data_IF_700610088116
#
_entry.id   IF_700610088116
#
_cell.length_a   1.000
_cell.length_b   1.000
_cell.length_c   1.000
_cell.angle_alpha   90.00
_cell.angle_beta   90.00
_cell.angle_gamma   90.00
#
_symmetry.space_group_name_H-M   'P 1'
#
loop_
_entity.id
_entity.type
_entity.pdbx_description
1 polymer ?
#
# COMPACT_ATOMS: atom_id res chain seq x y z
N UNK A 1 -9.77 -21.21 16.48
CA UNK A 1 -9.74 -19.90 16.77
C UNK A 1 -10.53 -19.17 16.09
N UNK A 2 -11.48 -18.46 16.44
CA UNK A 2 -12.82 -17.46 15.57
C UNK A 2 -11.88 -16.69 14.92
N UNK A 3 -12.22 -16.52 13.47
CA UNK A 3 -11.48 -15.87 12.29
C UNK A 3 -12.62 -14.46 12.51
N UNK A 4 -12.01 -13.67 12.97
CA UNK A 4 -12.93 -11.92 13.16
C UNK A 4 -12.62 -11.47 11.77
N UNK A 5 -13.37 -11.33 11.04
CA UNK A 5 -13.14 -10.11 9.45
C UNK A 5 -13.46 -8.59 10.34
N UNK A 6 -12.55 -7.94 9.81
CA UNK A 6 -12.64 -6.19 9.96
C UNK A 6 -12.75 -5.93 8.45
N UNK A 7 -14.45 -5.60 8.20
CA UNK A 7 -14.63 -5.18 7.32
C UNK A 7 -14.29 -3.40 7.56
N UNK A 8 -14.03 -2.90 6.27
CA UNK A 8 -13.36 -1.42 5.96
C UNK A 8 -14.07 -0.80 4.85
N UNK A 9 -14.73 0.37 4.89
CA UNK A 9 -15.26 0.96 3.29
C UNK A 9 -14.29 1.87 3.23
N UNK A 10 -15.42 2.24 1.49
CA UNK A 10 -13.64 3.26 1.18
C UNK A 10 -13.97 4.57 1.56
N UNK A 11 -14.48 5.22 2.26
CA UNK A 11 -14.66 6.57 3.10
C UNK A 11 -13.93 5.81 4.30
N UNK A 12 -14.05 5.01 5.04
CA UNK A 12 -12.95 4.98 5.91
C UNK A 12 -11.56 4.71 5.43
N UNK A 13 -11.29 4.50 4.77
CA UNK A 13 -10.15 4.01 3.85
C UNK A 13 -9.42 5.15 3.00
N UNK A 14 -10.41 5.82 2.43
CA UNK A 14 -9.82 7.69 2.26
C UNK A 14 -9.21 8.25 3.25
N UNK A 15 -10.12 8.29 4.26
CA UNK A 15 -9.98 8.79 5.66
C UNK A 15 -8.69 8.63 6.28
N UNK A 16 -8.51 7.08 6.41
CA UNK A 16 -6.83 6.53 7.08
C UNK A 16 -5.81 6.91 6.16
N UNK A 17 -5.99 6.93 4.82
CA UNK A 17 -4.71 7.40 3.63
C UNK A 17 -4.73 8.45 3.66
N UNK A 18 -5.49 9.67 3.99
CA UNK A 18 -5.47 10.75 4.43
C UNK A 18 -4.82 11.50 5.58
N UNK A 19 -4.79 10.73 6.81
CA UNK A 19 -4.41 10.96 8.11
C UNK A 19 -2.92 10.55 7.50
N UNK A 20 -2.79 9.10 7.26
CA UNK A 20 -1.32 8.72 6.72
C UNK A 20 -0.58 10.04 5.57
N UNK A 21 -1.02 10.57 4.69
CA UNK A 21 -0.31 11.75 4.21
C UNK A 21 0.03 12.71 4.83
N UNK A 22 -0.86 13.18 5.72
CA UNK A 22 -0.82 14.29 6.64
C UNK A 22 0.29 14.09 7.80
N UNK A 23 0.61 12.95 8.16
CA UNK A 23 1.80 12.53 8.79
C UNK A 23 3.14 12.16 7.76
N UNK A 24 3.14 11.77 6.70
CA UNK A 24 4.30 11.69 5.59
C UNK A 24 4.71 13.24 5.51
N UNK A 25 4.01 14.24 4.90
CA UNK A 25 4.22 15.53 5.25
C UNK A 25 4.85 16.12 6.52
N UNK A 26 4.72 15.57 7.71
CA UNK A 26 4.90 16.39 9.04
C UNK A 26 6.04 15.88 9.32
N UNK A 27 6.84 14.63 9.13
CA UNK A 27 7.57 13.79 9.62
C UNK A 27 9.36 13.51 8.58
N UNK A 28 8.38 13.82 7.15
CA UNK A 28 9.49 13.47 6.15
C UNK A 28 10.67 14.27 5.70
N UNK A 29 11.86 14.51 5.14
CA UNK A 29 12.06 14.44 4.60
C UNK A 29 12.11 14.54 2.99
N UNK A 30 12.01 15.85 2.19
CA UNK A 30 11.70 15.21 0.57
C UNK A 30 11.37 14.59 0.45
N UNK A 31 10.20 13.62 0.31
CA UNK A 31 9.87 12.68 -0.60
C UNK A 31 9.72 12.87 -2.22
N UNK A 32 10.32 12.07 -3.18
CA UNK A 32 10.25 12.39 -4.45
C UNK A 32 9.14 10.80 -5.18
N UNK A 33 9.25 10.17 -4.44
CA UNK A 33 8.73 8.70 -5.24
C UNK A 33 8.04 8.15 -4.00
N UNK A 34 6.66 7.22 -4.27
CA UNK A 34 6.15 5.89 -4.35
C UNK A 34 6.44 4.74 -4.54
N UNK A 35 6.50 4.13 -4.23
CA UNK A 35 6.83 3.01 -4.21
C UNK A 35 5.79 2.11 -4.15
N UNK A 36 4.48 1.54 -4.58
CA UNK A 36 3.64 0.75 -4.29
C UNK A 36 3.80 -0.57 -4.89
N UNK A 37 3.29 -1.65 -3.50
CA UNK A 37 3.77 -3.07 -3.65
C UNK A 37 2.69 -3.86 -4.05
N UNK A 38 2.17 -4.28 -5.55
CA UNK A 38 1.14 -5.28 -5.81
C UNK A 38 1.13 -6.38 -5.13
N UNK A 39 -0.01 -6.69 -4.92
CA UNK A 39 -1.31 -6.22 -4.87
C UNK A 39 -2.05 -5.17 -4.33
N UNK A 40 -2.02 -5.24 -2.61
CA UNK A 40 -2.05 -4.63 -1.48
C UNK A 40 -2.06 -2.82 -1.68
N UNK A 41 -1.07 -2.86 -2.24
CA UNK A 41 -0.61 -1.45 -1.92
C UNK A 41 -1.06 -0.96 -3.33
N UNK A 42 -1.66 -0.87 -4.70
CA UNK A 42 -2.18 -0.53 -5.31
C UNK A 42 -3.17 0.73 -5.10
N UNK A 43 -4.16 0.45 -4.71
CA UNK A 43 -5.21 1.68 -4.10
C UNK A 43 -4.68 2.63 -3.32
N UNK A 44 -3.73 2.06 -2.25
CA UNK A 44 -3.48 3.10 -1.37
C UNK A 44 -2.07 4.17 -2.04
N UNK A 45 -1.50 3.48 -2.72
CA UNK A 45 -0.41 4.32 -3.34
C UNK A 45 -0.82 5.49 -4.36
N UNK A 46 -2.13 4.80 -5.06
CA UNK A 46 -2.49 5.74 -6.02
C UNK A 46 -3.36 6.96 -5.10
N UNK A 47 -4.05 6.65 -4.21
CA UNK A 47 -4.79 7.60 -3.51
C UNK A 47 -3.58 8.50 -2.81
N UNK A 48 -2.77 8.00 -2.38
CA UNK A 48 -1.61 8.61 -1.74
C UNK A 48 -0.74 9.70 -2.53
N UNK A 49 -0.65 9.44 -3.96
CA UNK A 49 0.35 10.48 -4.93
C UNK A 49 -0.60 11.41 -5.23
N UNK A 50 -1.58 11.22 -4.75
CA UNK A 50 -3.20 12.26 -5.28
C UNK A 50 -2.34 13.39 -4.07
N UNK A 51 -3.10 12.77 -3.02
CA UNK A 51 -2.25 13.76 -2.00
C UNK A 51 -1.18 14.50 -1.42
N UNK A 52 -0.09 13.50 -1.94
CA UNK A 52 1.29 13.93 -1.75
C UNK A 52 1.92 14.98 -2.97
N UNK A 53 0.91 14.79 -3.87
CA UNK A 53 1.20 15.24 -5.53
C UNK A 53 2.77 14.63 -5.86
N UNK A 54 2.99 13.25 -5.65
CA UNK A 54 4.20 12.68 -5.79
C UNK A 54 4.26 11.50 -7.07
N UNK A 55 4.85 10.95 -7.48
CA UNK A 55 4.76 9.68 -9.03
C UNK A 55 4.85 8.92 -8.09
N UNK A 56 4.08 7.78 -8.52
CA UNK A 56 3.56 6.13 -8.06
C UNK A 56 4.72 5.21 -8.82
N UNK A 57 5.12 4.73 -8.60
CA UNK A 57 6.15 3.16 -9.27
C UNK A 57 5.29 2.24 -8.52
N UNK A 58 4.98 1.41 -9.42
CA UNK A 58 4.36 0.20 -8.91
C UNK A 58 5.73 -1.33 -9.05
N UNK A 59 5.96 -2.37 -8.25
CA UNK A 59 6.17 -3.68 -8.08
C UNK A 59 5.26 -4.56 -7.76
N UNK A 60 5.06 -5.81 -8.62
CA UNK A 60 4.65 -6.95 -8.00
C UNK A 60 5.98 -7.99 -7.29
N UNK A 61 5.04 -7.86 -5.55
CA UNK A 61 6.02 -9.02 -4.65
C UNK A 61 4.79 -10.54 -4.64
N UNK A 62 5.50 -11.43 -5.25
CA UNK A 62 4.51 -12.47 -5.16
C UNK A 62 5.75 -13.22 -4.13
N UNK A 63 4.65 -13.78 -2.77
CA UNK A 63 5.71 -14.54 -1.28
C UNK A 63 4.82 -15.90 -1.20
N UNK A 64 3.69 -16.04 -1.69
CA UNK A 64 2.15 -16.56 -1.52
C UNK A 64 2.27 -17.74 -2.77
N UNK A 65 2.72 -19.13 -2.76
CA UNK A 65 1.92 -19.86 -2.94
C UNK A 65 1.05 -20.89 -2.72
N UNK A 66 0.85 -20.87 -1.84
CA UNK A 66 -0.03 -21.60 -0.76
C UNK A 66 -0.68 -20.49 0.57
N UNK A 67 -1.83 -20.73 1.09
CA UNK A 67 -2.09 -20.19 2.48
C UNK A 67 -1.37 -20.49 3.76
N UNK A 68 -0.53 -21.33 3.85
CA UNK A 68 0.39 -21.81 4.43
C UNK A 68 1.78 -22.25 4.16
N UNK A 69 2.52 -21.93 2.88
CA UNK A 69 3.44 -21.94 3.03
C UNK A 69 3.80 -20.42 2.30
N UNK A 70 5.06 -19.86 2.87
CA UNK A 70 5.77 -19.02 2.43
C UNK A 70 6.79 -19.31 1.12
N UNK A 71 6.07 -18.91 0.12
CA UNK A 71 7.44 -19.28 -1.08
C UNK A 71 8.33 -17.92 -1.19
N UNK A 72 9.31 -18.80 -1.95
CA UNK A 72 10.48 -17.58 -2.26
C UNK A 72 10.23 -16.12 -2.83
N UNK A 73 10.31 -15.06 -2.00
CA UNK A 73 10.20 -13.54 -2.29
C UNK A 73 10.55 -13.52 -4.21
N UNK A 74 9.77 -13.24 -4.79
CA UNK A 74 9.96 -12.81 -6.41
C UNK A 74 9.47 -11.43 -6.23
N UNK A 75 10.83 -10.66 -7.18
CA UNK A 75 10.47 -9.41 -7.32
C UNK A 75 9.66 -9.68 -9.09
N UNK A 76 8.83 -9.77 -9.35
CA UNK A 76 8.27 -9.31 -10.78
C UNK A 76 8.18 -7.89 -11.15
N UNK A 77 8.81 -8.01 -12.21
CA UNK A 77 8.38 -6.66 -13.14
C UNK A 77 6.55 -6.73 -13.28
N UNK A 78 6.17 -5.17 -13.32
CA UNK A 78 4.64 -5.12 -13.51
C UNK A 78 4.27 -5.73 -15.27
#
# INVERSE_FOLDING_TARGET
>A
METQYLPIDWTTYHDLTRKLAASVLSHASKIDQIVAISRGGLSLGHILSDFLRIPVATFTIQSYTDIQNQGEIKIIEP
#
